data_IF_873124915995
#
_entry.id   IF_873124915995
#
_cell.length_a   1.000
_cell.length_b   1.000
_cell.length_c   1.000
_cell.angle_alpha   90.00
_cell.angle_beta   90.00
_cell.angle_gamma   90.00
#
_symmetry.space_group_name_H-M   'P 1'
#
loop_
_entity.id
_entity.type
_entity.pdbx_description
1 polymer ?
#
# COMPACT_ATOMS: atom_id res chain seq x y z
N UNK A 1 6.69 20.46 -18.46
CA UNK A 1 7.14 21.18 -17.52
C UNK A 1 7.54 19.99 -16.24
N UNK A 2 8.57 19.67 -16.17
CA UNK A 2 9.06 19.07 -14.85
C UNK A 2 8.03 19.37 -13.64
N UNK A 3 7.87 18.17 -12.61
CA UNK A 3 7.05 18.44 -11.82
C UNK A 3 8.15 19.31 -10.85
N UNK A 4 7.87 20.16 -10.07
CA UNK A 4 9.19 20.26 -8.72
C UNK A 4 9.00 19.66 -7.48
N UNK A 5 10.17 19.15 -6.87
CA UNK A 5 9.96 18.03 -5.68
C UNK A 5 8.67 18.35 -4.38
N UNK A 6 8.71 19.61 -4.16
CA UNK A 6 7.23 19.76 -3.79
C UNK A 6 6.31 19.13 -4.89
N UNK A 7 6.10 19.90 -5.76
CA UNK A 7 4.63 18.62 -6.42
C UNK A 7 4.54 17.64 -6.35
N UNK A 8 5.67 17.02 -6.51
CA UNK A 8 5.82 15.34 -5.87
C UNK A 8 5.75 15.53 -4.91
N UNK A 9 6.23 15.90 -3.55
CA UNK A 9 5.86 15.45 -2.12
C UNK A 9 4.45 15.74 -1.85
N UNK A 10 4.01 16.75 -2.60
CA UNK A 10 2.08 17.10 -1.85
C UNK A 10 1.86 16.13 -2.93
N UNK A 11 1.88 15.68 -3.89
CA UNK A 11 0.85 14.47 -5.03
C UNK A 11 1.14 13.59 -4.59
N UNK A 12 2.17 13.17 -4.01
CA UNK A 12 2.38 11.25 -3.28
C UNK A 12 1.68 11.50 -1.73
N UNK A 13 2.29 11.97 -1.30
CA UNK A 13 1.95 12.16 0.27
C UNK A 13 -0.23 12.56 0.45
N UNK A 14 -0.58 13.22 -0.50
CA UNK A 14 -2.28 13.26 -0.81
C UNK A 14 -3.00 11.96 -1.13
N UNK A 15 -2.01 11.77 -2.32
CA UNK A 15 -2.62 10.27 -2.85
C UNK A 15 -2.37 9.00 -1.89
N UNK A 16 -1.41 8.96 -0.90
CA UNK A 16 -0.85 7.90 0.05
C UNK A 16 -1.85 7.37 1.14
N UNK A 17 -2.19 9.22 1.59
CA UNK A 17 -2.96 9.75 2.71
C UNK A 17 -4.29 9.05 2.05
N UNK A 18 -5.03 9.22 0.89
CA UNK A 18 -6.43 8.53 0.49
C UNK A 18 -6.63 7.28 -0.01
N UNK A 19 -5.63 6.41 -0.12
CA UNK A 19 -5.40 5.37 -0.11
C UNK A 19 -5.23 4.74 1.18
N UNK A 20 -4.51 5.13 2.40
CA UNK A 20 -4.38 4.54 3.48
C UNK A 20 -6.18 5.34 4.26
N UNK A 21 -6.19 6.26 4.34
CA UNK A 21 -7.67 6.56 4.69
C UNK A 21 -8.37 5.59 4.57
N UNK A 22 -8.95 5.30 3.05
CA UNK A 22 -9.97 4.57 2.48
C UNK A 22 -9.44 2.76 2.85
N UNK A 23 -8.24 2.56 2.83
CA UNK A 23 -7.97 1.16 2.88
C UNK A 23 -7.92 0.94 4.67
N UNK A 24 -7.55 1.58 5.35
CA UNK A 24 -7.46 1.22 6.75
C UNK A 24 -9.01 1.40 7.19
N UNK A 25 -9.57 2.33 6.46
CA UNK A 25 -11.17 2.91 7.10
C UNK A 25 -11.93 1.38 6.61
N UNK A 26 -11.77 0.86 5.79
CA UNK A 26 -12.60 -0.55 5.41
C UNK A 26 -12.50 -1.30 6.52
N UNK A 27 -10.92 -1.58 7.20
CA UNK A 27 -10.51 -2.38 7.67
C UNK A 27 -11.53 -2.25 9.48
N UNK A 28 -11.22 -1.10 9.52
CA UNK A 28 -12.04 -0.66 10.69
C UNK A 28 -13.59 -1.34 10.73
N UNK A 29 -13.85 -0.12 9.77
CA UNK A 29 -15.68 -1.10 8.93
C UNK A 29 -15.77 -2.61 9.71
N UNK A 30 -14.86 -3.43 8.79
CA UNK A 30 -14.89 -4.88 9.10
C UNK A 30 -14.68 -5.32 10.49
N UNK A 31 -13.40 -4.87 11.23
CA UNK A 31 -13.27 -5.54 12.51
C UNK A 31 -13.62 -5.26 13.57
N UNK A 32 -13.63 -3.40 13.89
CA UNK A 32 -14.28 -3.02 15.13
C UNK A 32 -15.30 -3.03 15.31
N UNK A 33 -15.74 -3.48 16.89
CA UNK A 33 -17.28 -3.31 17.31
C UNK A 33 -18.14 -2.05 17.02
N UNK A 34 -19.45 -2.18 16.65
CA UNK A 34 -20.58 -1.65 16.65
C UNK A 34 -20.71 -0.34 15.43
N UNK A 35 -19.12 -1.00 14.63
CA UNK A 35 -19.61 -1.08 13.15
C UNK A 35 -20.98 -1.34 12.19
N UNK A 36 -21.61 -0.39 11.48
CA UNK A 36 -22.67 -1.05 10.44
C UNK A 36 -21.84 -2.17 9.45
N UNK A 37 -20.72 -2.25 9.08
CA UNK A 37 -19.98 -3.22 8.59
C UNK A 37 -19.34 -3.99 8.90
N UNK A 38 -19.76 -4.56 10.25
CA UNK A 38 -18.93 -5.42 11.06
C UNK A 38 -19.07 -6.45 10.44
N UNK A 39 -17.91 -7.60 10.41
CA UNK A 39 -17.92 -8.95 9.73
C UNK A 39 -18.55 -9.45 8.37
N UNK A 40 -18.53 -8.22 7.94
CA UNK A 40 -18.74 -8.39 5.89
C UNK A 40 -18.32 -8.98 5.28
N UNK A 41 -16.85 -8.93 5.72
CA UNK A 41 -15.75 -10.31 4.81
C UNK A 41 -14.77 -9.49 4.35
N UNK A 42 -13.68 -10.91 3.68
CA UNK A 42 -12.74 -10.38 3.14
C UNK A 42 -12.27 -9.67 1.80
N UNK A 43 -13.79 -10.20 1.36
CA UNK A 43 -13.87 -9.54 -0.28
C UNK A 43 -14.47 -8.18 -0.24
N UNK A 44 -15.04 -7.22 0.72
CA UNK A 44 -15.69 -5.81 1.17
C UNK A 44 -14.08 -5.77 1.50
N UNK A 45 -13.11 -5.74 2.11
CA UNK A 45 -11.68 -5.41 2.31
C UNK A 45 -10.50 -5.34 1.36
N UNK A 46 -10.66 -6.56 0.37
CA UNK A 46 -10.27 -6.36 -1.05
C UNK A 46 -10.99 -5.24 -2.17
N UNK A 47 -11.63 -5.36 -2.03
CA UNK A 47 -12.48 -4.76 -2.87
C UNK A 47 -12.22 -3.55 -2.69
N UNK A 48 -12.51 -2.82 -1.50
CA UNK A 48 -12.11 -1.46 -0.69
C UNK A 48 -10.34 -1.06 -1.00
N UNK A 49 -9.66 -1.65 -0.61
CA UNK A 49 -8.24 -1.54 -0.78
C UNK A 49 -7.94 -1.06 -2.37
N UNK A 50 -8.76 -2.12 -3.21
CA UNK A 50 -8.35 -1.64 -4.65
C UNK A 50 -8.62 -0.47 -5.33
N UNK A 51 -10.64 -0.13 -4.42
CA UNK A 51 -10.94 1.29 -4.75
C UNK A 51 -10.23 2.41 -4.31
N UNK A 52 -9.53 1.84 -3.10
CA UNK A 52 -8.47 2.95 -2.86
C UNK A 52 -7.35 3.66 -3.12
N UNK A 53 -6.84 2.64 -4.18
CA UNK A 53 -5.66 2.83 -5.03
C UNK A 53 -6.69 3.73 -6.17
N UNK A 54 -7.33 3.39 -6.72
CA UNK A 54 -8.30 4.12 -7.68
C UNK A 54 -8.69 5.44 -6.83
N UNK A 55 -8.70 5.68 -6.10
CA UNK A 55 -8.83 7.66 -5.67
C UNK A 55 -7.81 7.69 -5.53
N UNK A 56 -6.62 7.29 -5.03
CA UNK A 56 -5.57 7.80 -4.72
C UNK A 56 -4.67 8.19 -5.58
N UNK A 57 -4.81 7.23 -7.12
CA UNK A 57 -3.76 7.50 -7.93
C UNK A 57 -4.79 8.89 -8.86
N UNK A 58 -5.43 8.92 -8.92
CA UNK A 58 -6.49 10.23 -9.14
C UNK A 58 -5.85 11.19 -8.36
N UNK A 59 -5.94 11.33 -7.17
CA UNK A 59 -4.79 12.25 -6.78
C UNK A 59 -3.75 13.06 -6.76
N UNK A 60 -3.10 11.54 -7.25
CA UNK A 60 -1.40 11.95 -7.96
C UNK A 60 -1.13 11.38 -8.93
N UNK A 61 -2.16 11.70 -9.92
CA UNK A 61 -1.82 11.37 -11.14
C UNK A 61 -0.61 12.05 -11.68
N UNK A 62 -0.66 13.18 -11.95
CA UNK A 62 0.49 14.12 -12.65
C UNK A 62 1.71 13.71 -11.87
N UNK A 63 2.32 12.94 -11.04
CA UNK A 63 3.56 12.32 -10.31
C UNK A 63 3.74 10.95 -10.39
N UNK A 64 3.00 9.92 -11.51
CA UNK A 64 2.71 8.89 -11.78
C UNK A 64 2.38 7.94 -10.92
N UNK A 65 1.56 8.39 -9.46
CA UNK A 65 0.84 8.07 -8.46
C UNK A 65 0.98 6.52 -8.20
N UNK A 66 2.60 6.70 -7.25
CA UNK A 66 3.10 5.66 -6.58
C UNK A 66 2.84 5.12 -5.71
N UNK A 67 2.34 5.74 -5.09
CA UNK A 67 1.32 5.41 -3.64
C UNK A 67 2.43 4.42 -2.64
N UNK A 68 3.58 3.90 -2.93
CA UNK A 68 3.93 2.87 -2.92
C UNK A 68 5.90 2.54 -2.98
N UNK A 69 6.54 3.01 -1.33
CA UNK A 69 7.96 2.73 -2.04
C UNK A 69 8.42 1.67 -2.86
N UNK A 70 7.84 0.39 -2.76
CA UNK A 70 8.37 -0.47 -3.64
C UNK A 70 7.88 -0.53 -5.24
N UNK A 71 6.93 0.44 -6.00
CA UNK A 71 6.33 0.57 -6.77
C UNK A 71 7.68 1.92 -7.75
N UNK A 72 8.03 2.88 -6.94
CA UNK A 72 9.11 3.87 -7.37
C UNK A 72 10.22 2.92 -7.10
N UNK A 73 10.69 2.21 -6.01
CA UNK A 73 11.80 1.33 -6.48
C UNK A 73 12.15 0.70 -7.82
N UNK A 74 11.15 -0.25 -7.71
CA UNK A 74 10.76 -1.11 -8.89
C UNK A 74 10.87 -0.38 -10.46
N UNK A 75 10.33 0.67 -10.59
CA UNK A 75 10.23 1.32 -11.94
C UNK A 75 11.99 1.85 -11.94
N UNK A 76 12.49 2.52 -11.02
CA UNK A 76 13.82 2.88 -11.09
C UNK A 76 14.80 1.46 -11.16
N UNK A 77 14.53 0.40 -10.68
CA UNK A 77 15.38 -0.77 -11.44
C UNK A 77 15.31 -1.01 -12.92
N UNK A 78 13.61 -1.34 -13.28
CA UNK A 78 13.48 -1.44 -14.52
C UNK A 78 13.98 -0.18 -15.46
N UNK A 79 14.71 0.75 -15.13
CA UNK A 79 15.18 2.32 -15.95
C UNK A 79 14.15 2.79 -16.54
N UNK A 80 12.85 3.24 -15.60
CA UNK A 80 11.74 3.75 -16.17
C UNK A 80 12.14 5.46 -15.14
N UNK A 81 11.43 5.95 -16.47
CA UNK A 81 11.17 7.17 -15.21
C UNK A 81 10.09 7.33 -14.29
N UNK A 82 10.24 7.78 -13.19
CA UNK A 82 9.14 7.73 -12.42
C UNK A 82 7.55 8.43 -12.47
N UNK A 83 7.53 9.58 -13.59
CA UNK A 83 6.57 10.00 -14.16
C UNK A 83 7.08 10.35 -15.56
N UNK A 84 6.10 11.16 -16.56
CA UNK A 84 6.56 12.13 -17.71
C UNK A 84 7.05 13.08 -16.84
N UNK A 85 8.31 13.45 -17.77
CA UNK A 85 9.36 14.45 -17.17
C UNK A 85 9.72 14.37 -15.58
N UNK A 86 9.81 12.77 -14.88
CA UNK A 86 10.60 13.05 -13.45
C UNK A 86 11.27 12.01 -14.03
N UNK A 87 12.69 12.02 -13.99
CA UNK A 87 13.68 10.76 -13.64
C UNK A 87 13.96 10.38 -12.66
N UNK A 88 13.85 8.43 -12.57
CA UNK A 88 14.56 7.78 -11.37
C UNK A 88 16.45 8.72 -10.66
N UNK A 89 16.14 9.80 -10.28
CA UNK A 89 16.67 10.29 -9.62
C UNK A 89 17.21 9.87 -7.91
N UNK A 90 18.09 9.67 -7.16
CA UNK A 90 18.01 9.38 -5.81
C UNK A 90 17.59 10.19 -4.93
N UNK A 91 17.58 11.70 -5.12
CA UNK A 91 16.37 12.80 -5.04
C UNK A 91 15.21 12.33 -4.69
N UNK A 92 14.67 12.50 -6.20
CA UNK A 92 13.59 11.61 -6.46
C UNK A 92 12.53 10.69 -5.64
N UNK A 93 13.54 9.36 -5.76
CA UNK A 93 13.03 8.14 -4.92
C UNK A 93 12.89 8.98 -3.85
N UNK A 94 13.69 9.62 -3.36
CA UNK A 94 13.42 10.12 -1.61
C UNK A 94 12.49 10.96 -1.14
N UNK A 95 12.75 11.58 -1.77
CA UNK A 95 10.94 12.48 -2.27
C UNK A 95 10.12 11.77 -1.91
N UNK A 96 9.83 11.05 -3.23
CA UNK A 96 8.36 9.92 -3.12
C UNK A 96 8.64 8.89 -2.18
N UNK A 97 9.58 8.70 -1.52
CA UNK A 97 9.27 8.09 -0.26
C UNK A 97 8.87 8.26 0.97
N UNK A 98 9.37 9.22 0.93
CA UNK A 98 9.22 10.13 2.02
C UNK A 98 7.89 10.90 2.06
N UNK A 99 7.51 11.30 1.32
CA UNK A 99 6.07 11.73 0.95
C UNK A 99 5.03 10.90 1.29
N UNK A 100 5.31 9.70 0.68
CA UNK A 100 4.21 8.31 0.86
C UNK A 100 3.98 7.97 2.51
N UNK A 101 5.79 7.91 2.85
CA UNK A 101 5.21 7.75 4.46
C UNK A 101 4.43 8.54 5.49
N UNK A 102 4.75 10.24 5.07
CA UNK A 102 3.72 10.91 5.51
C UNK A 102 2.55 11.08 5.31
N UNK A 103 2.03 11.15 4.51
CA UNK A 103 0.24 10.22 3.83
C UNK A 103 0.24 9.36 4.89
N UNK A 104 1.29 8.13 4.50
CA UNK A 104 0.17 6.96 4.89
C UNK A 104 -0.07 7.15 6.80
N UNK A 105 1.04 7.79 7.36
CA UNK A 105 0.98 8.01 8.91
C UNK A 105 -0.10 9.38 9.39
N UNK A 106 -0.70 10.60 8.31
CA UNK A 106 -1.83 10.85 8.37
C UNK A 106 -3.23 10.50 8.12
N UNK A 107 -3.33 9.57 6.94
CA UNK A 107 -4.18 8.57 6.77
C UNK A 107 -4.61 8.15 7.84
N UNK A 108 -3.95 6.91 8.45
CA UNK A 108 -3.58 5.97 9.43
C UNK A 108 -4.02 6.80 10.43
N UNK A 109 -3.96 7.95 11.05
CA UNK A 109 -3.90 8.92 12.48
C UNK A 109 -5.95 9.25 11.87
N UNK A 110 -6.29 10.05 10.71
CA UNK A 110 -7.57 10.18 9.93
C UNK A 110 -8.58 9.29 10.31
N UNK A 111 -8.59 7.63 9.89
CA UNK A 111 -9.08 7.01 10.49
C UNK A 111 -9.17 6.53 11.90
N UNK A 112 -8.05 6.69 12.51
CA UNK A 112 -8.24 6.45 14.62
C UNK A 112 -9.73 7.65 14.62
N UNK A 113 -9.51 9.06 13.41
CA UNK A 113 -10.52 10.13 14.06
C UNK A 113 -11.91 9.73 13.69
N UNK A 114 -11.98 8.89 12.82
CA UNK A 114 -13.30 8.93 12.03
C UNK A 114 -13.72 7.65 12.64
N UNK A 115 -13.15 6.55 13.55
CA UNK A 115 -13.41 6.02 13.94
C UNK A 115 -13.54 5.80 15.61
N UNK A 116 -13.07 6.77 15.96
CA UNK A 116 -12.82 6.86 17.79
C UNK A 116 -13.73 6.21 18.72
N UNK A 117 -15.19 6.64 18.05
CA UNK A 117 -15.74 6.04 18.99
C UNK A 117 -15.80 4.19 19.35
N UNK A 118 -15.73 3.34 18.13
CA UNK A 118 -15.26 1.93 17.94
C UNK A 118 -14.30 1.55 18.49
N UNK A 119 -12.90 2.32 18.44
CA UNK A 119 -11.99 2.01 18.55
C UNK A 119 -11.53 2.01 20.71
N UNK A 120 -12.49 2.93 21.08
CA UNK A 120 -12.88 3.51 22.43
C UNK A 120 -13.52 1.94 22.64
N UNK A 121 -14.57 1.06 22.51
CA UNK A 121 -14.50 -0.21 22.38
C UNK A 121 -13.82 -1.28 22.89
N UNK A 122 -14.66 -2.05 23.76
CA UNK A 122 -13.56 -3.06 24.11
C UNK A 122 -13.74 -4.09 22.47
N UNK A 123 -12.31 -4.34 22.56
CA UNK A 123 -11.85 -5.07 20.89
C UNK A 123 -10.36 -5.46 21.28
N UNK A 124 -10.07 -7.14 20.95
CA UNK A 124 -8.90 -7.38 20.90
C UNK A 124 -7.54 -6.53 20.27
N UNK A 125 -6.21 -6.71 21.03
CA UNK A 125 -5.36 -6.01 20.00
C UNK A 125 -5.17 -5.97 19.23
N UNK A 126 -5.16 -7.52 18.43
CA UNK A 126 -4.77 -7.89 17.25
C UNK A 126 -5.78 -7.01 16.62
N UNK A 127 -7.06 -7.25 16.55
CA UNK A 127 -8.41 -6.64 15.28
C UNK A 127 -7.83 -5.00 15.83
N UNK A 128 -7.44 -3.96 16.40
CA UNK A 128 -6.87 -2.85 16.54
C UNK A 128 -5.58 -2.57 16.10
N UNK A 129 -4.51 -3.87 16.23
CA UNK A 129 -3.58 -3.42 14.83
C UNK A 129 -3.93 -3.77 13.66
N UNK A 130 -4.52 -4.82 13.81
CA UNK A 130 -5.05 -5.06 12.44
C UNK A 130 -5.61 -4.03 10.99
N UNK A 131 -6.30 -3.14 11.76
CA UNK A 131 -6.63 -1.80 11.11
C UNK A 131 -5.68 -1.10 10.28
N UNK A 132 -4.33 -0.77 10.84
CA UNK A 132 -3.27 0.02 10.91
C UNK A 132 -2.37 -0.89 9.86
N UNK A 133 -2.10 -2.17 10.54
CA UNK A 133 -0.68 -2.68 9.73
C UNK A 133 -0.89 -4.48 9.50
N UNK A 134 -0.71 -5.04 8.89
CA UNK A 134 -0.90 -6.28 7.99
C UNK A 134 -0.05 -7.38 9.20
N UNK A 135 -0.46 -8.89 9.14
CA UNK A 135 -0.03 -9.73 9.71
C UNK A 135 0.17 -11.20 9.39
N UNK A 136 0.90 -11.72 9.77
CA UNK A 136 0.62 -13.37 9.13
C UNK A 136 -0.26 -13.82 10.04
N UNK A 137 -1.22 -14.70 9.34
CA UNK A 137 -2.33 -15.84 9.69
C UNK A 137 -1.49 -16.94 10.37
N UNK A 138 0.00 -17.45 9.78
CA UNK A 138 0.30 -18.22 10.31
C UNK A 138 2.14 -17.53 10.66
N UNK A 139 2.85 -17.28 11.24
CA UNK A 139 3.61 -16.64 11.72
C UNK A 139 4.98 -17.51 11.53
N UNK A 140 5.62 -17.52 10.00
CA UNK A 140 6.84 -18.15 9.73
C UNK A 140 7.19 -17.23 8.26
N UNK A 141 8.45 -15.99 9.47
CA UNK A 141 9.12 -15.02 8.70
C UNK A 141 9.62 -15.20 7.02
N UNK A 142 10.34 -16.26 7.17
CA UNK A 142 10.73 -16.53 5.03
C UNK A 142 9.66 -16.50 4.64
N UNK A 143 8.51 -17.45 4.87
CA UNK A 143 7.44 -17.58 3.92
C UNK A 143 6.53 -16.47 3.52
N UNK A 144 6.48 -15.48 4.99
CA UNK A 144 6.08 -14.28 4.71
C UNK A 144 6.41 -13.74 3.88
N UNK A 145 7.85 -13.60 3.95
CA UNK A 145 8.57 -12.74 2.78
C UNK A 145 8.31 -13.26 1.47
N UNK A 146 8.52 -14.08 1.53
CA UNK A 146 8.18 -15.08 -0.04
C UNK A 146 7.02 -14.56 -0.48
N UNK A 147 5.56 -14.54 0.46
CA UNK A 147 4.03 -14.01 0.19
C UNK A 147 4.16 -12.68 -0.53
N UNK A 148 4.98 -11.72 0.28
CA UNK A 148 4.77 -10.25 0.06
C UNK A 148 5.41 -10.34 -0.93
N UNK A 149 6.74 -10.87 -1.56
CA UNK A 149 7.49 -10.35 -2.76
C UNK A 149 6.68 -10.86 -3.84
N UNK A 150 5.99 -12.52 -3.62
CA UNK A 150 5.12 -12.56 -4.83
C UNK A 150 3.91 -11.65 -5.51
N UNK A 151 3.43 -11.64 -4.43
CA UNK A 151 1.95 -10.22 -4.39
C UNK A 151 2.81 -9.27 -4.93
N UNK A 152 3.76 -8.43 -4.55
CA UNK A 152 4.33 -7.33 -4.93
C UNK A 152 4.97 -7.39 -6.65
N UNK A 153 5.63 -8.78 -6.58
CA UNK A 153 5.99 -8.65 -7.77
C UNK A 153 4.82 -8.97 -9.16
N UNK A 154 3.93 -9.37 -8.64
CA UNK A 154 2.59 -9.42 -9.57
C UNK A 154 2.62 -8.66 -9.48
N UNK A 155 2.39 -7.07 -9.00
CA UNK A 155 1.55 -5.86 -9.04
C UNK A 155 3.10 -5.20 -10.27
N UNK A 156 4.04 -5.14 -9.66
CA UNK A 156 5.33 -4.60 -10.66
C UNK A 156 5.43 -4.92 -11.68
N UNK A 157 5.37 -6.45 -12.21
CA UNK A 157 5.21 -6.87 -13.51
C UNK A 157 4.03 -6.19 -14.17
N UNK A 158 2.87 -6.51 -13.62
CA UNK A 158 1.81 -5.25 -14.39
C UNK A 158 2.22 -4.24 -14.66
N UNK A 159 2.72 -3.38 -13.81
CA UNK A 159 2.92 -2.08 -13.85
C UNK A 159 3.81 -1.43 -15.06
N UNK A 160 4.49 -2.82 -14.97
CA UNK A 160 5.98 -2.41 -15.97
C UNK A 160 5.23 -3.13 -17.32
N UNK A 161 4.42 -3.63 -17.54
CA UNK A 161 3.83 -4.39 -18.85
C UNK A 161 2.17 -3.59 -19.50
N UNK A 162 1.70 -3.14 -18.48
CA UNK A 162 0.14 -2.61 -18.52
C UNK A 162 0.05 -1.57 -19.60
N UNK A 163 1.77 -0.60 -19.40
CA UNK A 163 1.75 0.59 -20.44
C UNK A 163 1.47 0.50 -21.64
N UNK A 164 1.59 -0.64 -22.32
CA UNK A 164 1.54 -0.80 -24.20
C UNK A 164 -0.06 -1.88 -24.20
N UNK A 165 -1.31 -1.55 -23.30
CA UNK A 165 -2.26 -2.58 -23.33
C UNK A 165 -3.63 -1.55 -23.56
N UNK A 166 -4.33 -1.13 -24.69
CA UNK A 166 -4.93 -0.22 -25.06
C UNK A 166 -6.29 -1.07 -24.01
N UNK A 167 -6.35 -1.16 -23.26
CA UNK A 167 -7.88 -1.04 -21.99
C UNK A 167 -8.23 -0.07 -22.36
N UNK A 168 -8.17 1.13 -22.06
CA UNK A 168 -8.70 2.46 -21.88
C UNK A 168 -9.77 2.25 -20.13
N UNK A 169 -8.93 1.49 -19.22
CA UNK A 169 -9.13 1.24 -18.17
C UNK A 169 -8.57 2.45 -17.31
N UNK A 170 -7.88 3.19 -17.34
CA UNK A 170 -6.63 3.76 -17.10
C UNK A 170 -6.76 3.67 -15.33
N UNK A 171 -6.58 4.46 -14.63
CA UNK A 171 -6.88 4.03 -12.59
C UNK A 171 -7.48 2.85 -12.72
N UNK A 172 -8.78 2.06 -12.77
CA UNK A 172 -9.30 0.97 -12.58
C UNK A 172 -8.65 -0.23 -12.86
N UNK A 173 -7.60 -0.08 -13.89
CA UNK A 173 -6.98 -1.54 -14.13
C UNK A 173 -6.13 -1.46 -13.11
N UNK A 174 -5.15 -0.64 -12.65
CA UNK A 174 -4.27 -1.19 -11.31
C UNK A 174 -5.15 -1.38 -9.78
N UNK A 175 -6.81 -0.89 -9.64
CA UNK A 175 -7.11 -0.83 -8.71
C UNK A 175 -7.39 -2.31 -8.79
N UNK A 176 -8.23 -2.97 -9.85
CA UNK A 176 -8.49 -4.39 -9.97
C UNK A 176 -7.35 -4.99 -10.36
N UNK A 177 -5.90 -4.89 -10.41
CA UNK A 177 -4.92 -5.81 -10.02
C UNK A 177 -4.50 -5.89 -8.45
N UNK A 178 -5.06 -4.74 -7.79
CA UNK A 178 -4.74 -5.01 -6.14
C UNK A 178 -5.53 -5.88 -5.57
N UNK A 179 -6.90 -5.19 -6.12
CA UNK A 179 -8.42 -6.36 -5.77
C UNK A 179 -7.59 -7.50 -6.04
N UNK A 180 -7.70 -8.37 -6.97
CA UNK A 180 -7.01 -9.42 -7.11
C UNK A 180 -6.16 -10.32 -6.53
N UNK A 181 -4.99 -9.53 -6.39
CA UNK A 181 -4.07 -10.05 -5.40
C UNK A 181 -3.84 -10.03 -4.07
N UNK A 182 -5.22 -9.41 -3.28
CA UNK A 182 -5.61 -9.19 -2.38
C UNK A 182 -6.61 -10.65 -1.84
N UNK A 183 -7.54 -10.83 -2.93
CA UNK A 183 -8.33 -12.27 -3.20
C UNK A 183 -7.52 -13.48 -3.26
N UNK A 184 -6.38 -13.60 -3.81
CA UNK A 184 -5.57 -14.57 -4.38
C UNK A 184 -4.39 -14.77 -4.00
N UNK A 185 -3.89 -13.49 -3.32
CA UNK A 185 -2.27 -13.80 -2.53
C UNK A 185 -2.61 -13.23 -0.65
N UNK A 186 -3.57 -12.39 -0.36
CA UNK A 186 -3.54 -11.90 0.55
C UNK A 186 -3.95 -12.55 1.90
N UNK A 187 -4.30 -14.01 1.67
CA UNK A 187 -4.70 -14.71 2.87
C UNK A 187 -3.67 -15.32 4.29
N UNK A 188 -2.14 -15.44 3.47
CA UNK A 188 -0.89 -15.88 4.25
C UNK A 188 -0.47 -14.42 5.38
N UNK A 189 -1.03 -12.95 4.70
CA UNK A 189 -0.27 -12.11 5.16
C UNK A 189 -0.45 -11.08 5.39
N UNK A 190 -1.86 -10.99 4.84
CA UNK A 190 -3.06 -9.75 4.79
C UNK A 190 -2.51 -8.25 3.35
N UNK A 191 -1.63 -9.35 2.37
CA UNK A 191 -0.89 -8.38 1.29
C UNK A 191 -0.58 -7.13 1.29
N UNK A 192 0.40 -7.00 2.24
CA UNK A 192 1.27 -5.22 2.53
C UNK A 192 1.59 -5.09 1.04
N UNK A 193 2.00 -5.31 0.47
CA UNK A 193 3.03 -5.34 -0.93
C UNK A 193 3.48 -3.94 -1.05
N UNK A 194 3.88 -3.16 0.03
CA UNK A 194 3.81 -1.83 0.38
C UNK A 194 4.27 -1.38 1.26
N UNK A 195 5.90 -1.17 1.35
CA UNK A 195 6.56 -0.57 2.51
C UNK A 195 5.63 0.40 3.47
N UNK A 196 5.13 2.01 2.95
CA UNK A 196 4.28 3.01 3.58
C UNK A 196 2.98 2.68 3.82
N UNK A 197 2.13 1.61 3.47
CA UNK A 197 1.16 1.21 3.59
C UNK A 197 1.03 0.58 5.05
N UNK A 198 1.72 -0.40 5.64
CA UNK A 198 2.41 -1.38 6.66
C UNK A 198 3.01 -0.07 7.44
N UNK A 199 4.22 -0.09 7.35
CA UNK A 199 5.05 0.89 8.09
C UNK A 199 4.50 2.20 8.80
N UNK A 200 3.84 3.23 7.80
CA UNK A 200 2.97 4.46 8.27
C UNK A 200 2.16 4.06 9.38
N UNK A 201 1.21 3.57 9.02
CA UNK A 201 -0.33 3.00 9.81
C UNK A 201 1.00 2.19 11.15
N UNK A 202 1.51 1.31 11.15
CA UNK A 202 2.08 0.79 12.23
C UNK A 202 2.71 1.67 13.45
N UNK A 203 3.35 2.82 12.92
CA UNK A 203 4.06 3.88 13.82
C UNK A 203 2.79 5.12 14.44
N UNK A 204 1.79 5.04 13.29
CA UNK A 204 0.95 6.05 13.74
C UNK A 204 0.24 4.94 14.74
N UNK A 205 0.03 3.56 14.51
CA UNK A 205 -0.34 3.19 15.98
C UNK A 205 0.07 2.56 17.45
N UNK A 206 1.32 2.76 16.99
CA UNK A 206 2.44 2.96 18.20
C UNK A 206 1.68 4.08 18.98
N UNK A 207 1.68 5.61 18.15
CA UNK A 207 1.82 6.63 19.19
C UNK A 207 0.58 7.24 19.21
N UNK A 208 -0.55 6.25 18.53
CA UNK A 208 -1.85 7.11 19.13
C UNK A 208 -2.36 6.79 20.49
N UNK A 209 -3.16 6.79 21.30
CA UNK A 209 -3.86 6.98 22.31
C UNK A 209 -5.06 5.83 22.35
N UNK A 210 -4.96 4.43 21.65
CA UNK A 210 -5.72 3.62 21.75
C UNK A 210 -6.46 2.93 22.63
N UNK A 211 -7.05 2.77 23.70
CA UNK A 211 -7.15 1.90 24.51
C UNK A 211 -7.29 0.34 24.30
N UNK A 212 -6.61 -0.10 25.26
CA UNK A 212 -6.69 -1.40 25.43
C UNK A 212 -5.55 -2.34 23.55
N UNK A 213 -4.61 -1.56 23.02
CA UNK A 213 -3.92 -1.64 21.67
C UNK A 213 -3.68 -2.82 21.67
N UNK A 214 -2.20 -3.02 23.27
CA UNK A 214 -1.24 -4.13 22.97
C UNK A 214 -0.24 -3.36 21.85
N UNK A 215 0.43 -4.24 21.58
CA UNK A 215 1.99 -4.22 21.01
C UNK A 215 1.68 -3.74 19.37
N UNK A 216 2.46 -2.95 19.19
CA UNK A 216 3.01 -2.92 17.62
C UNK A 216 3.15 -3.56 16.33
N UNK A 217 3.16 -4.93 17.51
CA UNK A 217 4.34 -6.15 16.39
C UNK A 217 5.49 -5.69 15.29
N UNK A 218 6.41 -5.38 16.30
CA UNK A 218 7.59 -4.47 15.60
C UNK A 218 8.33 -5.60 15.19
N UNK A 219 8.56 -6.50 16.07
CA UNK A 219 9.39 -8.12 15.30
C UNK A 219 8.90 -8.44 13.63
N UNK A 220 7.66 -8.18 13.27
CA UNK A 220 7.31 -8.06 12.03
C UNK A 220 7.06 -7.12 11.11
N UNK A 221 7.41 -5.95 11.36
CA UNK A 221 7.53 -5.18 10.74
C UNK A 221 8.60 -4.93 9.39
N UNK A 222 9.49 -5.61 9.70
CA UNK A 222 10.39 -5.92 8.47
C UNK A 222 10.03 -6.73 7.56
N UNK A 223 9.30 -7.23 7.60
CA UNK A 223 8.76 -8.48 6.33
C UNK A 223 7.81 -7.26 5.58
N UNK A 224 6.85 -6.68 5.48
CA UNK A 224 5.89 -5.76 4.58
C UNK A 224 7.45 -4.44 3.87
N UNK A 225 8.28 -4.39 4.56
CA UNK A 225 9.36 -4.04 4.08
C UNK A 225 9.77 -5.11 2.86
N UNK A 226 10.77 -5.67 3.58
CA UNK A 226 12.14 -6.60 2.30
C UNK A 226 11.06 -7.41 1.89
N UNK A 227 10.00 -8.17 1.72
CA UNK A 227 9.06 -9.01 1.01
C UNK A 227 8.90 -8.17 -0.51
N UNK A 228 8.18 -6.60 -0.24
CA UNK A 228 7.80 -5.87 -1.05
C UNK A 228 9.20 -5.57 -2.25
N UNK A 229 10.08 -5.11 -1.52
CA UNK A 229 11.74 -4.65 -2.14
C UNK A 229 11.68 -5.73 -3.26
N UNK A 230 11.96 -6.70 -2.73
CA UNK A 230 12.96 -8.85 -2.89
C UNK A 230 11.87 -8.56 -4.26
N UNK A 231 10.05 -8.05 -4.36
CA UNK A 231 9.43 -8.36 -5.53
C UNK A 231 9.25 -7.74 -6.60
N UNK A 232 9.41 -6.43 -6.13
CA UNK A 232 9.87 -5.01 -6.83
C UNK A 232 10.77 -5.43 -7.55
N UNK A 233 11.88 -5.18 -6.75
CA UNK A 233 13.58 -5.67 -7.88
C UNK A 233 13.92 -6.65 -8.70
N UNK A 234 12.54 -7.77 -8.48
CA UNK A 234 12.43 -8.91 -9.40
C UNK A 234 12.15 -8.47 -10.27
N UNK A 235 10.79 -8.15 -10.11
CA UNK A 235 9.93 -7.05 -11.17
C UNK A 235 10.68 -6.60 -12.25
N UNK A 236 11.53 -5.65 -11.71
CA UNK A 236 12.37 -4.59 -12.23
C UNK A 236 13.36 -5.01 -13.55
N UNK A 237 14.08 -6.38 -12.70
CA UNK A 237 15.01 -6.86 -13.50
C UNK A 237 14.32 -7.99 -14.53
N UNK A 238 13.84 -8.13 -14.04
CA UNK A 238 12.92 -9.51 -15.31
C UNK A 238 11.81 -9.30 -16.02
N UNK A 239 10.67 -8.25 -16.05
CA UNK A 239 10.04 -7.48 -16.74
C UNK A 239 10.32 -7.24 -18.10
N UNK A 240 11.29 -6.02 -18.14
CA UNK A 240 11.81 -5.62 -19.30
C UNK A 240 12.29 -6.32 -20.39
N UNK A 241 13.33 -7.74 -19.97
CA UNK A 241 13.26 -8.02 -20.98
C UNK A 241 12.29 -9.17 -22.09
N UNK A 242 11.28 -9.05 -21.22
CA UNK A 242 9.80 -9.62 -22.33
C UNK A 242 9.14 -8.58 -22.65
N UNK A 243 9.26 -7.18 -23.08
CA UNK A 243 9.00 -6.04 -23.07
C UNK A 243 8.59 -6.38 -24.94
N UNK A 244 9.30 -7.51 -25.43
CA UNK A 244 9.13 -6.92 -26.77
C UNK A 244 8.17 -8.13 -27.12
N UNK A 245 7.33 -8.95 -26.07
CA UNK A 245 6.28 -9.47 -26.25
C UNK A 245 4.84 -9.04 -25.24
N UNK A 246 4.53 -7.79 -25.64
CA UNK A 246 3.70 -6.91 -25.00
C UNK A 246 3.65 -5.75 -25.48
#
# INVERSE_FOLDING_TARGET
>A
MSASLTQIFASEALGTFLLILLGCGVVAGVVLPTSKAKDSGWIVITMAWGLAVFVGVYAAYKTGAHLNPAVTIGLAVAGRPLAEGISATPVNILVYCAAQMVGAMAGAATVWLSYKKQFDQEADAASKLGVFATGPAVRSYGWNVVTEAVGTFVLLAWIIASGKTPSGLGPLAVAMVVVVIGMSLGGPTGYAINPARDLGPRITHALLPIPGKGGSDWAYSWVPIVGPLIGAVAAGLIVPHFAGLF
#
